data_IF_428467083568
#
_entry.id   IF_428467083568
#
_cell.length_a   1.000
_cell.length_b   1.000
_cell.length_c   1.000
_cell.angle_alpha   90.00
_cell.angle_beta   90.00
_cell.angle_gamma   90.00
#
_symmetry.space_group_name_H-M   'P 1'
#
loop_
_entity.id
_entity.type
_entity.pdbx_description
1 polymer ?
#
# COMPACT_ATOMS: atom_id res chain seq x y z
N UNK A 1 -0.29 12.35 -10.84
CA UNK A 1 0.85 11.72 -11.24
C UNK A 1 0.43 10.66 -12.53
N UNK A 2 -0.12 9.27 -11.99
CA UNK A 2 -1.00 8.30 -12.78
C UNK A 2 -1.59 8.75 -13.77
N UNK A 3 -2.72 9.39 -13.66
CA UNK A 3 -3.45 9.81 -14.44
C UNK A 3 -2.72 10.67 -15.67
N UNK A 4 -1.53 11.18 -15.44
CA UNK A 4 -0.61 12.22 -16.61
C UNK A 4 0.01 11.38 -17.31
N UNK A 5 0.31 10.22 -16.31
CA UNK A 5 1.44 9.21 -17.30
C UNK A 5 0.36 8.01 -17.67
N UNK A 6 -0.96 7.34 -17.59
CA UNK A 6 -1.65 6.55 -18.11
C UNK A 6 -2.90 7.14 -18.68
N UNK A 7 -2.90 8.19 -18.80
CA UNK A 7 -3.84 9.21 -19.84
C UNK A 7 -5.22 9.48 -19.51
N UNK A 8 -5.57 8.81 -17.95
CA UNK A 8 -6.90 8.69 -17.51
C UNK A 8 -7.57 9.67 -16.78
N UNK A 9 -8.91 10.46 -16.96
CA UNK A 9 -9.53 11.21 -15.77
C UNK A 9 -9.51 11.08 -14.68
N UNK A 10 -9.01 11.60 -13.72
CA UNK A 10 -8.92 11.38 -12.29
C UNK A 10 -10.25 12.35 -11.94
N UNK A 11 -11.12 12.38 -10.99
CA UNK A 11 -12.26 12.69 -10.41
C UNK A 11 -11.58 12.76 -9.18
N UNK A 12 -11.22 14.06 -8.47
CA UNK A 12 -10.95 14.26 -7.00
C UNK A 12 -11.90 13.93 -6.09
N UNK A 13 -13.07 14.42 -6.43
CA UNK A 13 -14.32 14.35 -5.51
C UNK A 13 -14.58 13.16 -5.36
N UNK A 14 -14.74 12.43 -6.30
CA UNK A 14 -14.88 10.57 -6.39
C UNK A 14 -13.73 9.98 -5.17
N UNK A 15 -12.44 10.53 -5.60
CA UNK A 15 -11.05 9.80 -5.01
C UNK A 15 -11.11 10.38 -3.19
N UNK A 16 -11.74 11.31 -3.05
CA UNK A 16 -11.75 12.12 -1.21
C UNK A 16 -13.39 11.29 -0.80
N UNK A 17 -14.28 10.87 -1.50
CA UNK A 17 -15.55 10.15 -0.87
C UNK A 17 -14.78 8.51 -0.72
N UNK A 18 -13.84 8.27 -1.92
CA UNK A 18 -13.55 6.83 -1.83
C UNK A 18 -12.88 6.57 -0.74
N UNK A 19 -11.99 7.44 -0.39
CA UNK A 19 -10.71 7.17 0.97
C UNK A 19 -11.63 7.53 2.39
N UNK A 20 -12.89 8.81 2.04
CA UNK A 20 -13.55 9.04 3.55
C UNK A 20 -14.35 7.77 3.69
N UNK A 21 -15.13 6.98 2.96
CA UNK A 21 -15.86 5.54 3.06
C UNK A 21 -15.05 4.58 3.23
N UNK A 22 -13.54 4.37 2.83
CA UNK A 22 -12.54 3.16 2.96
C UNK A 22 -11.97 4.01 4.33
N UNK A 23 -11.69 4.93 5.36
CA UNK A 23 -11.19 4.97 6.36
C UNK A 23 -12.74 4.61 7.06
N UNK A 24 -13.79 5.36 6.91
CA UNK A 24 -14.77 5.39 8.37
C UNK A 24 -15.53 3.54 8.06
N UNK A 25 -15.16 2.92 7.15
CA UNK A 25 -15.16 1.27 7.28
C UNK A 25 -14.67 0.73 8.05
N UNK A 26 -13.10 1.08 7.74
CA UNK A 26 -11.85 0.87 8.49
C UNK A 26 -11.49 1.18 10.22
N UNK A 27 -12.70 2.17 10.18
CA UNK A 27 -12.76 2.64 11.76
C UNK A 27 -13.35 1.33 12.82
N UNK A 28 -14.17 0.47 12.01
CA UNK A 28 -15.41 -0.68 12.60
C UNK A 28 -13.79 -1.84 13.07
N UNK A 29 -13.01 -1.82 12.53
CA UNK A 29 -11.67 -2.78 12.88
C UNK A 29 -10.83 -2.33 13.17
N UNK A 30 -9.86 -2.71 14.30
CA UNK A 30 -9.05 -2.61 14.45
C UNK A 30 -7.84 -2.57 13.62
N UNK A 31 -7.35 -1.11 12.94
CA UNK A 31 -6.86 -0.45 11.68
C UNK A 31 -6.30 0.52 11.85
N UNK A 32 -5.26 1.14 10.83
CA UNK A 32 -4.89 2.82 11.07
C UNK A 32 -6.06 2.76 9.90
N UNK A 33 -6.42 4.41 9.38
CA UNK A 33 -6.49 4.62 8.30
C UNK A 33 -6.07 4.51 7.39
N UNK A 34 -6.79 4.43 6.16
CA UNK A 34 -6.00 3.93 4.85
C UNK A 34 -5.79 5.08 4.12
N UNK A 35 -4.65 5.02 3.75
CA UNK A 35 -3.92 6.29 2.95
C UNK A 35 -3.44 5.47 1.35
N UNK A 36 -3.31 6.30 0.53
CA UNK A 36 -2.44 5.63 -0.97
C UNK A 36 -1.19 5.74 -0.79
N UNK A 37 -0.70 4.22 -1.04
CA UNK A 37 0.87 4.36 -0.83
C UNK A 37 1.27 4.24 -2.19
N UNK A 38 1.87 5.44 -2.39
CA UNK A 38 2.58 5.68 -4.07
C UNK A 38 3.78 4.73 -4.08
N UNK A 39 4.47 4.59 -3.25
CA UNK A 39 5.04 3.56 -3.47
C UNK A 39 5.17 1.88 -3.56
N UNK A 40 3.78 1.26 -3.08
CA UNK A 40 3.39 -0.15 -4.02
C UNK A 40 2.41 0.38 -5.17
N UNK A 41 1.40 1.43 -5.29
CA UNK A 41 1.49 1.68 -6.67
C UNK A 41 2.08 1.73 -7.79
N UNK A 42 3.23 2.14 -7.61
CA UNK A 42 4.40 2.63 -8.64
C UNK A 42 4.98 1.35 -8.66
N UNK A 43 5.45 -0.05 -7.95
CA UNK A 43 5.50 -0.65 -8.62
C UNK A 43 4.92 -1.65 -9.03
N UNK A 44 3.23 -1.41 -8.81
CA UNK A 44 2.15 -2.27 -9.08
C UNK A 44 2.30 -2.31 -10.58
N UNK A 45 2.07 -0.01 -11.31
CA UNK A 45 2.28 0.02 -12.08
C UNK A 45 3.49 -0.61 -13.04
N UNK A 46 4.13 -0.24 -12.66
CA UNK A 46 5.68 -0.96 -13.35
C UNK A 46 5.46 -2.37 -13.74
N UNK A 47 5.10 -3.15 -12.43
CA UNK A 47 4.72 -4.59 -13.01
C UNK A 47 3.87 -4.79 -14.31
N UNK A 48 3.09 -3.97 -15.06
CA UNK A 48 2.27 -3.95 -16.10
C UNK A 48 0.69 -4.11 -15.88
N UNK A 49 0.18 -4.19 -14.02
CA UNK A 49 -0.69 -4.26 -13.97
C UNK A 49 -1.99 -3.20 -13.93
N UNK A 50 -2.71 -3.69 -14.63
CA UNK A 50 -3.87 -2.72 -15.27
C UNK A 50 -5.56 -3.17 -14.52
N UNK A 51 -5.60 -3.58 -13.38
CA UNK A 51 -6.79 -4.03 -12.87
C UNK A 51 -6.39 -4.11 -11.34
N UNK A 52 -7.56 -4.06 -10.94
CA UNK A 52 -7.12 -4.19 -8.89
C UNK A 52 -7.11 -5.27 -8.52
N UNK A 53 -7.40 -6.54 -9.47
CA UNK A 53 -7.26 -7.80 -9.10
C UNK A 53 -5.65 -8.37 -8.53
N UNK A 54 -4.77 -7.82 -9.45
CA UNK A 54 -3.44 -7.58 -8.18
C UNK A 54 -3.71 -7.67 -6.92
N UNK A 55 -4.06 -5.96 -6.67
CA UNK A 55 -4.07 -5.98 -5.23
C UNK A 55 -4.69 -7.04 -4.07
N UNK A 56 -5.87 -7.24 -4.90
CA UNK A 56 -6.97 -8.37 -4.19
C UNK A 56 -5.97 -9.61 -3.91
N UNK A 57 -5.41 -9.88 -4.85
CA UNK A 57 -4.27 -11.22 -4.48
C UNK A 57 -3.32 -10.95 -4.05
N UNK A 58 -2.87 -9.54 -3.58
CA UNK A 58 -1.66 -9.70 -2.58
C UNK A 58 -2.23 -9.62 -1.62
N UNK A 59 -3.31 -8.83 -0.93
CA UNK A 59 -3.69 -8.63 -0.33
C UNK A 59 -4.28 -9.99 0.78
N UNK A 60 -4.93 -10.99 -0.53
CA UNK A 60 -5.09 -12.37 0.54
C UNK A 60 -4.14 -13.46 0.43
N UNK A 61 -2.81 -13.03 -0.28
CA UNK A 61 -1.46 -13.75 0.10
C UNK A 61 -0.97 -13.32 0.85
N UNK A 62 -1.07 -11.84 1.88
CA UNK A 62 -0.39 -11.46 2.77
C UNK A 62 -0.98 -11.95 3.89
N UNK A 63 -2.61 -12.39 4.02
CA UNK A 63 -3.44 -12.27 4.86
C UNK A 63 -2.82 -14.20 5.37
N UNK A 64 -2.74 -15.03 4.09
CA UNK A 64 -2.57 -17.02 4.26
C UNK A 64 -0.68 -16.43 4.93
N UNK A 65 0.21 -15.68 4.07
CA UNK A 65 1.34 -15.32 5.18
C UNK A 65 1.23 -15.05 6.53
N UNK A 66 0.42 -14.41 7.06
CA UNK A 66 0.48 -13.89 7.85
C UNK A 66 -0.93 -15.20 9.19
N UNK A 67 -1.42 -15.89 8.71
CA UNK A 67 -1.89 -16.70 9.27
C UNK A 67 -0.68 -18.03 9.53
N UNK A 68 -0.48 -18.14 8.14
CA UNK A 68 1.08 -20.02 8.53
C UNK A 68 2.03 -19.00 9.16
N UNK A 69 2.34 -18.08 8.89
CA UNK A 69 3.98 -17.59 9.05
C UNK A 69 4.37 -16.72 10.05
N UNK A 70 2.84 -16.24 11.03
CA UNK A 70 3.12 -15.30 11.90
C UNK A 70 3.37 -15.54 13.09
N UNK A 71 3.76 -17.05 13.57
CA UNK A 71 4.67 -16.90 14.91
C UNK A 71 6.08 -16.88 14.11
N UNK A 72 6.41 -16.86 13.09
CA UNK A 72 7.91 -16.73 12.64
C UNK A 72 7.97 -15.51 12.20
N UNK A 73 7.36 -14.73 12.35
CA UNK A 73 7.47 -13.35 12.29
C UNK A 73 7.19 -12.70 13.85
N UNK A 74 6.86 -13.14 14.63
CA UNK A 74 6.51 -12.77 15.97
C UNK A 74 8.70 -12.71 16.74
N UNK A 75 8.85 -13.22 15.47
CA UNK A 75 10.02 -13.30 16.45
C UNK A 75 11.31 -12.58 15.38
N UNK A 76 10.89 -11.47 15.07
CA UNK A 76 11.72 -10.98 14.36
C UNK A 76 12.06 -9.71 15.30
N UNK A 77 13.45 -9.65 15.13
CA UNK A 77 14.48 -8.64 15.90
C UNK A 77 13.72 -7.05 15.25
N UNK A 78 13.41 -6.16 16.27
CA UNK A 78 12.60 -4.37 15.73
C UNK A 78 13.70 -3.87 14.83
N UNK A 79 14.76 -4.31 14.69
CA UNK A 79 16.04 -3.82 14.14
C UNK A 79 16.14 -3.99 12.39
N UNK A 80 15.69 -5.08 12.03
CA UNK A 80 15.10 -5.68 10.58
C UNK A 80 13.79 -4.60 10.33
N UNK A 81 12.92 -4.53 11.22
CA UNK A 81 11.96 -3.73 10.93
C UNK A 81 12.28 -1.99 10.58
N UNK A 82 13.39 -1.61 11.78
CA UNK A 82 13.17 -0.67 11.31
C UNK A 82 14.38 -0.10 10.35
N UNK A 83 14.85 -1.52 9.88
CA UNK A 83 16.30 -1.16 8.37
C UNK A 83 14.91 -1.11 7.35
N UNK A 84 14.18 -2.07 7.56
CA UNK A 84 13.39 -1.56 6.39
C UNK A 84 12.34 -0.43 5.90
N UNK A 85 12.15 0.10 7.25
CA UNK A 85 11.41 1.66 7.17
C UNK A 85 12.58 2.54 6.58
N UNK A 86 14.15 2.43 7.12
CA UNK A 86 14.66 3.55 6.46
C UNK A 86 15.17 3.33 4.85
N UNK A 87 15.12 2.10 4.47
CA UNK A 87 15.40 1.89 3.35
C UNK A 87 14.25 2.32 2.24
N UNK A 88 13.14 2.20 2.92
CA UNK A 88 11.68 2.89 1.93
C UNK A 88 11.83 4.42 2.32
N UNK A 89 11.83 5.21 3.03
CA UNK A 89 12.48 6.35 3.74
C UNK A 89 13.28 7.04 2.51
N UNK A 90 14.37 6.22 2.40
CA UNK A 90 15.41 6.63 1.19
C UNK A 90 14.87 7.17 -0.18
N UNK A 91 14.22 5.97 -0.57
CA UNK A 91 13.57 6.04 -1.93
C UNK A 91 12.89 7.02 -2.03
N UNK A 92 11.97 8.16 -0.71
CA UNK A 92 11.01 8.69 -1.19
C UNK A 92 12.06 10.00 -1.11
N UNK A 93 13.56 9.98 -0.19
CA UNK A 93 13.93 11.82 0.31
C UNK A 93 15.04 11.38 -1.20
N UNK A 94 15.46 10.64 -1.69
CA UNK A 94 16.26 10.89 -3.00
C UNK A 94 15.16 11.15 -4.52
N UNK A 95 14.06 10.88 -4.59
CA UNK A 95 13.17 11.51 -5.58
C UNK A 95 12.75 13.10 -5.20
N UNK A 96 13.12 13.85 -3.91
CA UNK A 96 12.93 15.07 -3.68
C UNK A 96 13.80 15.46 -3.81
N UNK A 97 15.20 15.16 -3.79
CA UNK A 97 16.51 16.06 -4.08
C UNK A 97 17.18 16.31 -5.23
#
# INVERSE_FOLDING_TARGET
>A
MFAKKLNYKVDSGQELYALGFASSLSSFFPVYPVSCSLGRTMVNVEAGTKTLLATITSSIFLLLIIIFMGKWLETLPMCVLSATVIVALKGITYHFL
#
